data_IF_990030524027
#
_entry.id   IF_990030524027
#
_cell.length_a   1.000
_cell.length_b   1.000
_cell.length_c   1.000
_cell.angle_alpha   90.00
_cell.angle_beta   90.00
_cell.angle_gamma   90.00
#
_symmetry.space_group_name_H-M   'P 1'
#
loop_
_entity.id
_entity.type
_entity.pdbx_description
1 polymer ?
#
# COMPACT_ATOMS: atom_id res chain seq x y z
N UNK A 1 5.05 -8.40 -0.30
CA UNK A 1 5.25 -7.10 -1.01
C UNK A 1 3.58 -7.24 -1.23
N UNK A 2 2.75 -6.19 -0.62
CA UNK A 2 1.26 -5.84 -0.77
C UNK A 2 0.89 -5.50 -1.96
N UNK A 3 1.56 -4.53 -3.09
CA UNK A 3 1.57 -4.66 -4.30
C UNK A 3 1.66 -5.24 -5.22
N UNK A 4 2.71 -6.41 -5.17
CA UNK A 4 2.38 -7.52 -6.27
C UNK A 4 1.74 -8.37 -5.62
N UNK A 5 1.17 -8.72 -4.51
CA UNK A 5 0.03 -9.29 -4.29
C UNK A 5 -1.22 -8.71 -4.74
N UNK A 6 -1.17 -7.50 -5.08
CA UNK A 6 -1.80 -6.17 -6.00
C UNK A 6 -2.64 -7.15 -7.36
N UNK A 7 -1.65 -7.26 -7.92
CA UNK A 7 -1.65 -7.57 -9.58
C UNK A 7 -2.06 -8.71 -9.57
N UNK A 8 -1.38 -10.19 -8.97
CA UNK A 8 -2.04 -11.40 -8.83
C UNK A 8 -3.54 -11.40 -8.41
N UNK A 9 -4.37 -10.48 -7.72
CA UNK A 9 -5.38 -11.01 -6.89
C UNK A 9 -6.57 -9.51 -7.50
N UNK A 10 -5.87 -9.04 -8.42
CA UNK A 10 -6.75 -8.29 -9.85
C UNK A 10 -6.52 -8.40 -11.06
N UNK A 11 -5.83 -9.42 -11.09
CA UNK A 11 -6.14 -10.25 -12.92
C UNK A 11 -7.57 -10.99 -12.60
N UNK A 12 -8.23 -10.71 -14.37
CA UNK A 12 -9.20 -10.97 -14.49
C UNK A 12 -9.30 -12.60 -14.22
N UNK A 13 -8.65 -12.66 -14.07
CA UNK A 13 -8.79 -14.64 -13.88
C UNK A 13 -9.11 -14.92 -12.44
N UNK A 14 -8.91 -13.97 -11.25
CA UNK A 14 -8.30 -13.91 -10.13
C UNK A 14 -10.24 -14.07 -9.28
N UNK A 15 -10.91 -13.38 -10.26
CA UNK A 15 -12.49 -13.68 -9.89
C UNK A 15 -12.85 -12.77 -9.08
N UNK A 16 -13.94 -11.96 -8.92
CA UNK A 16 -14.95 -10.82 -8.65
C UNK A 16 -14.34 -10.82 -7.05
N UNK A 17 -13.89 -11.56 -6.56
CA UNK A 17 -13.42 -11.30 -5.14
C UNK A 17 -11.74 -11.24 -4.76
N UNK A 18 -11.16 -10.86 -5.83
CA UNK A 18 -9.80 -10.69 -5.83
C UNK A 18 -9.48 -9.83 -5.02
N UNK A 19 -10.07 -8.19 -5.06
CA UNK A 19 -10.08 -7.05 -4.68
C UNK A 19 -9.87 -7.30 -3.04
N UNK A 20 -10.66 -7.69 -2.62
CA UNK A 20 -11.21 -8.28 -1.24
C UNK A 20 -10.47 -9.15 -0.56
N UNK A 21 -10.05 -10.08 -1.39
CA UNK A 21 -8.74 -11.15 -0.56
C UNK A 21 -7.57 -10.08 -0.60
N UNK A 22 -6.85 -9.47 -1.57
CA UNK A 22 -6.21 -8.52 -1.21
C UNK A 22 -5.92 -7.38 0.00
N UNK A 23 -7.37 -6.98 0.18
CA UNK A 23 -7.71 -6.05 1.27
C UNK A 23 -7.21 -6.88 2.48
N UNK A 24 -8.10 -8.21 2.72
CA UNK A 24 -8.11 -8.97 3.92
C UNK A 24 -6.99 -9.28 3.81
N UNK A 25 -5.95 -10.34 3.52
CA UNK A 25 -4.60 -11.09 3.38
C UNK A 25 -3.45 -10.42 3.19
N UNK A 26 -3.40 -8.81 2.85
CA UNK A 26 -2.13 -8.17 2.19
C UNK A 26 -2.07 -6.69 2.33
N UNK A 27 -3.14 -5.96 2.28
CA UNK A 27 -2.78 -4.78 2.67
C UNK A 27 -3.32 -4.49 4.53
N UNK A 28 -4.49 -5.41 4.64
CA UNK A 28 -4.52 -4.96 6.21
C UNK A 28 -3.80 -5.15 7.23
N UNK A 29 -3.10 -6.58 7.56
CA UNK A 29 -1.99 -6.48 7.54
C UNK A 29 -0.74 -5.74 8.20
N UNK A 30 -0.41 -5.13 6.82
CA UNK A 30 0.77 -4.17 6.37
C UNK A 30 -0.03 -2.87 7.15
N UNK A 31 -1.01 -2.78 6.77
CA UNK A 31 -1.74 -1.26 7.71
C UNK A 31 -1.78 -1.08 9.38
N UNK A 32 -2.12 -2.44 9.82
CA UNK A 32 -2.16 -2.44 10.96
C UNK A 32 -0.89 -2.59 11.89
N UNK A 33 -0.05 -2.96 11.14
CA UNK A 33 1.87 -2.89 11.78
C UNK A 33 2.12 -1.47 11.73
N UNK A 34 1.66 -0.48 10.57
CA UNK A 34 2.21 0.84 10.11
C UNK A 34 1.54 1.77 11.08
N UNK A 35 0.21 1.56 11.22
CA UNK A 35 -0.76 2.30 12.16
C UNK A 35 -0.81 1.74 14.11
N UNK A 36 0.49 0.84 14.20
CA UNK A 36 0.43 0.41 15.73
C UNK A 36 1.06 1.74 16.13
N UNK A 37 0.22 2.42 17.52
CA UNK A 37 0.77 3.05 18.36
C UNK A 37 2.05 3.23 19.12
N UNK A 38 2.69 1.92 18.68
CA UNK A 38 3.65 1.54 19.64
C UNK A 38 4.69 1.08 18.28
N UNK A 39 4.17 1.33 17.15
CA UNK A 39 4.96 0.95 15.82
C UNK A 39 5.85 2.21 15.54
N UNK A 40 6.75 1.68 13.94
CA UNK A 40 7.52 2.06 13.95
C UNK A 40 7.27 3.60 13.33
N UNK A 41 6.27 4.45 13.40
CA UNK A 41 5.89 5.67 13.38
C UNK A 41 5.32 6.18 14.46
N UNK A 42 5.84 6.01 15.74
CA UNK A 42 5.51 6.56 17.03
C UNK A 42 5.91 7.31 17.37
N UNK A 43 7.27 7.36 16.84
CA UNK A 43 8.02 8.62 16.93
C UNK A 43 7.72 10.61 16.37
N UNK A 44 6.93 9.80 15.11
CA UNK A 44 6.83 11.07 14.25
C UNK A 44 6.08 12.04 14.92
N UNK A 45 6.60 13.59 14.71
CA UNK A 45 5.43 14.42 15.17
C UNK A 45 5.15 15.53 14.23
N UNK A 46 4.35 15.75 14.19
CA UNK A 46 3.57 16.83 13.62
C UNK A 46 4.54 18.09 13.04
N UNK A 47 4.41 18.17 11.70
CA UNK A 47 5.97 18.93 11.04
C UNK A 47 6.80 18.77 10.95
N UNK A 48 7.11 17.28 11.71
CA UNK A 48 8.41 16.38 11.56
C UNK A 48 9.13 16.14 10.10
N UNK A 49 7.99 16.00 9.28
CA UNK A 49 7.68 15.53 7.79
C UNK A 49 8.02 15.98 6.72
N UNK A 50 8.79 16.16 5.58
CA UNK A 50 9.83 16.27 4.62
C UNK A 50 8.05 16.72 3.72
N UNK A 51 7.85 17.53 3.23
CA UNK A 51 6.80 17.68 2.10
C UNK A 51 7.10 16.57 1.46
N UNK A 52 5.75 16.02 0.82
CA UNK A 52 5.64 15.03 -0.15
C UNK A 52 5.75 15.81 -1.86
N UNK A 53 6.92 15.10 -1.92
CA UNK A 53 7.32 15.88 -3.52
C UNK A 53 6.61 14.62 -4.53
N UNK A 54 6.37 14.94 -5.49
CA UNK A 54 5.86 14.24 -6.89
C UNK A 54 6.57 13.76 -7.42
N UNK A 55 6.25 12.29 -7.88
CA UNK A 55 7.74 11.92 -8.31
C UNK A 55 7.49 11.84 -9.62
N UNK A 56 8.79 11.86 -10.12
CA UNK A 56 9.10 12.16 -11.65
C UNK A 56 8.30 10.88 -12.29
N UNK A 57 7.52 10.78 -13.20
CA UNK A 57 7.38 9.69 -13.86
C UNK A 57 7.68 10.06 -14.99
N UNK A 58 8.07 8.70 -15.59
CA UNK A 58 8.47 8.81 -17.26
C UNK A 58 7.11 8.64 -18.17
N UNK A 59 7.60 9.36 -19.26
CA UNK A 59 6.57 9.66 -20.24
C UNK A 59 5.87 8.29 -20.44
N UNK A 60 4.86 7.62 -20.19
CA UNK A 60 4.31 5.87 -20.78
C UNK A 60 4.14 5.84 -22.55
N UNK A 61 4.74 5.38 -23.37
CA UNK A 61 5.10 5.11 -24.66
C UNK A 61 3.99 4.08 -25.13
N UNK A 62 3.10 4.08 -24.50
CA UNK A 62 2.07 3.13 -24.88
C UNK A 62 2.19 1.74 -24.81
#
# INVERSE_FOLDING_TARGET
>A
MPWLAWQECTDPAAGASGPAVWHRDHLGPVLAELRFPVGPFAGCKQGGHRAKAAPTVDAYDG
#
